data_IF_234925117806
#
_entry.id   IF_234925117806
#
_cell.length_a   1.000
_cell.length_b   1.000
_cell.length_c   1.000
_cell.angle_alpha   90.00
_cell.angle_beta   90.00
_cell.angle_gamma   90.00
#
_symmetry.space_group_name_H-M   'P 1'
#
loop_
_entity.id
_entity.type
_entity.pdbx_description
1 polymer ?
#
# COMPACT_ATOMS: atom_id res chain seq x y z
N UNK A 1 9.03 37.47 -12.67
CA UNK A 1 9.36 36.73 -11.29
C UNK A 1 8.31 35.79 -10.99
N UNK A 2 6.78 36.96 -10.36
CA UNK A 2 5.90 36.67 -10.02
C UNK A 2 4.79 35.30 -10.77
N UNK A 3 5.16 34.99 -12.12
CA UNK A 3 4.25 34.32 -13.05
C UNK A 3 5.27 32.38 -12.94
N UNK A 4 6.56 32.85 -12.71
CA UNK A 4 7.32 31.76 -12.38
C UNK A 4 7.09 31.06 -10.94
N UNK A 5 6.95 32.09 -9.68
CA UNK A 5 6.76 31.46 -9.07
C UNK A 5 5.20 30.39 -8.27
N UNK A 6 4.13 31.13 -9.66
CA UNK A 6 2.85 30.74 -8.99
C UNK A 6 2.83 29.99 -9.75
N UNK A 7 3.30 29.04 -11.23
CA UNK A 7 3.99 27.75 -11.92
C UNK A 7 4.37 26.84 -11.63
N UNK A 8 5.54 27.21 -10.57
CA UNK A 8 6.26 26.73 -9.70
C UNK A 8 5.81 26.31 -8.67
N UNK A 9 4.59 26.95 -7.88
CA UNK A 9 4.04 26.03 -7.17
C UNK A 9 3.16 25.32 -7.00
N UNK A 10 2.46 25.87 -8.60
CA UNK A 10 1.63 24.48 -9.19
C UNK A 10 1.99 23.57 -9.88
N UNK A 11 3.42 23.21 -9.92
CA UNK A 11 4.25 22.01 -10.24
C UNK A 11 4.00 21.28 -8.97
N UNK A 12 5.15 21.98 -8.09
CA UNK A 12 5.34 21.39 -7.05
C UNK A 12 3.84 20.47 -6.07
N UNK A 13 2.97 21.43 -6.29
CA UNK A 13 1.71 21.24 -5.70
C UNK A 13 1.30 19.83 -5.86
N UNK A 14 1.12 19.57 -7.84
CA UNK A 14 1.02 18.67 -8.71
C UNK A 14 1.91 17.41 -8.06
N UNK A 15 3.03 17.40 -8.28
CA UNK A 15 4.40 16.30 -7.60
C UNK A 15 3.63 15.96 -6.38
N UNK A 16 3.39 16.54 -5.67
CA UNK A 16 3.33 16.23 -4.15
C UNK A 16 2.04 15.46 -3.54
N UNK A 17 0.72 16.01 -5.09
CA UNK A 17 -0.91 15.21 -4.70
C UNK A 17 -0.16 13.75 -5.36
N UNK A 18 0.31 13.71 -6.09
CA UNK A 18 0.68 12.35 -6.64
C UNK A 18 0.52 11.14 -5.22
N UNK A 19 1.51 11.88 -3.99
CA UNK A 19 1.44 10.69 -3.06
C UNK A 19 0.11 9.99 -2.38
N UNK A 20 -1.22 10.76 -2.07
CA UNK A 20 -2.97 10.70 -2.12
C UNK A 20 -2.73 9.54 -2.82
N UNK A 21 -2.88 9.33 -4.18
CA UNK A 21 -3.40 8.08 -5.04
C UNK A 21 -2.68 6.88 -4.75
N UNK A 22 -0.94 7.33 -4.31
CA UNK A 22 -0.37 5.69 -4.53
C UNK A 22 -0.77 5.14 -2.88
N UNK A 23 -0.50 6.20 -1.96
CA UNK A 23 -0.51 5.69 -0.81
C UNK A 23 -1.98 5.01 -0.84
N UNK A 24 -2.98 5.95 -0.96
CA UNK A 24 -4.67 5.28 -1.39
C UNK A 24 -4.52 3.70 -1.39
N UNK A 25 -3.91 3.39 -2.67
CA UNK A 25 -3.55 1.84 -3.48
C UNK A 25 -3.21 0.97 -2.45
N UNK A 26 -2.24 1.60 -2.15
CA UNK A 26 -1.06 0.47 -1.04
C UNK A 26 -2.24 0.17 -0.16
N UNK A 27 -2.84 0.96 0.57
CA UNK A 27 -3.83 0.64 1.86
C UNK A 27 -4.94 -0.21 1.54
N UNK A 28 -5.11 0.15 -0.10
CA UNK A 28 -6.80 -0.76 -0.37
C UNK A 28 -5.98 -2.25 -0.91
N UNK A 29 -5.06 -2.79 -0.83
CA UNK A 29 -4.52 -3.65 -1.83
C UNK A 29 -4.64 -4.54 -0.54
N UNK A 30 -4.11 -3.98 0.43
CA UNK A 30 -3.79 -5.08 2.17
C UNK A 30 -5.20 -5.14 2.81
N UNK A 31 -4.90 -6.12 4.02
CA UNK A 31 -5.72 -6.41 5.04
C UNK A 31 -5.52 -5.17 5.87
N UNK A 32 -6.20 -4.14 6.77
CA UNK A 32 -6.05 -3.06 7.87
C UNK A 32 -4.80 -4.08 8.99
N UNK A 33 -5.36 -4.94 9.28
CA UNK A 33 -3.59 -5.69 10.09
C UNK A 33 -1.99 -5.44 9.26
N UNK A 34 -1.59 -5.51 8.12
CA UNK A 34 -0.53 -5.45 7.42
C UNK A 34 -0.41 -4.06 6.76
N UNK A 35 -1.66 -3.04 6.55
CA UNK A 35 -1.02 -1.50 6.21
C UNK A 35 0.37 -0.88 6.79
N UNK A 36 0.57 -0.68 7.93
CA UNK A 36 2.04 -0.02 8.05
C UNK A 36 3.04 -0.78 7.52
N UNK A 37 3.25 -2.06 7.09
CA UNK A 37 3.92 -3.00 6.30
C UNK A 37 3.95 -2.52 4.30
N UNK A 38 2.85 -2.99 4.40
CA UNK A 38 2.77 -2.42 2.69
C UNK A 38 2.96 -0.68 2.30
N UNK A 39 2.97 -0.02 3.27
CA UNK A 39 3.32 1.20 3.60
C UNK A 39 5.01 1.29 3.22
N UNK A 40 5.57 0.44 4.74
CA UNK A 40 6.96 0.55 4.70
C UNK A 40 8.00 -0.18 3.80
N UNK A 41 7.30 -0.96 3.02
CA UNK A 41 7.32 -1.68 1.79
C UNK A 41 7.73 -0.90 0.69
N UNK A 42 6.59 -0.08 0.51
CA UNK A 42 6.14 0.83 -0.38
C UNK A 42 7.43 2.00 -0.38
N UNK A 43 7.92 2.38 0.64
CA UNK A 43 8.14 3.72 0.56
C UNK A 43 10.19 2.92 0.37
N UNK A 44 10.87 1.75 0.55
CA UNK A 44 11.47 1.37 0.74
C UNK A 44 11.83 1.10 -1.07
N UNK A 45 10.63 0.37 -0.92
CA UNK A 45 10.35 -0.10 -2.84
C UNK A 45 11.23 1.52 -3.73
N UNK A 46 10.14 2.77 -3.20
CA UNK A 46 10.83 3.93 -3.45
C UNK A 46 12.13 4.32 -3.73
N UNK A 47 12.97 3.99 -2.89
CA UNK A 47 13.98 4.21 -2.23
C UNK A 47 15.30 3.36 -3.40
N UNK A 48 14.53 2.18 -3.59
CA UNK A 48 16.21 1.13 -4.15
C UNK A 48 15.37 1.60 -5.51
N UNK A 49 14.47 1.69 -6.36
CA UNK A 49 14.18 1.69 -7.28
C UNK A 49 14.25 3.06 -8.11
N UNK A 50 13.90 3.79 -7.29
CA UNK A 50 13.60 5.47 -7.26
C UNK A 50 14.77 6.25 -7.20
N UNK A 51 14.38 6.75 -5.69
CA UNK A 51 15.37 7.83 -5.09
C UNK A 51 16.72 7.84 -5.51
N UNK A 52 16.55 6.59 -4.90
CA UNK A 52 18.64 6.40 -5.19
C UNK A 52 19.49 6.25 -6.17
N UNK A 53 18.93 5.35 -7.26
CA UNK A 53 19.28 5.28 -8.72
C UNK A 53 19.15 6.33 -9.78
N UNK A 54 18.06 7.30 -9.27
CA UNK A 54 17.53 8.35 -10.25
C UNK A 54 18.55 9.09 -10.50
N UNK A 55 18.81 9.63 -9.43
CA UNK A 55 19.85 10.69 -9.18
C UNK A 55 21.44 10.79 -10.05
N UNK A 56 22.18 9.75 -10.20
CA UNK A 56 23.22 8.99 -11.09
C UNK A 56 22.75 8.94 -12.46
N UNK A 57 21.67 8.21 -12.89
CA UNK A 57 21.16 7.86 -13.68
C UNK A 57 20.87 9.37 -14.77
N UNK A 58 20.00 10.40 -14.18
CA UNK A 58 19.71 11.64 -14.48
C UNK A 58 20.54 12.48 -14.65
N UNK A 59 22.53 12.52 -14.17
CA UNK A 59 23.33 12.48 -14.10
C UNK A 59 23.97 11.95 -15.80
N UNK A 60 24.11 11.09 -15.57
CA UNK A 60 24.71 9.94 -16.82
C UNK A 60 23.37 10.50 -17.79
N UNK A 61 22.11 10.92 -17.98
CA UNK A 61 21.60 11.12 -18.83
C UNK A 61 21.68 12.65 -19.86
N UNK A 62 21.87 13.78 -18.48
CA UNK A 62 22.46 15.20 -18.81
C UNK A 62 23.62 15.04 -19.61
N UNK A 63 24.55 14.33 -19.40
CA UNK A 63 26.35 14.13 -19.73
C UNK A 63 26.05 13.87 -21.57
N UNK A 64 24.79 12.78 -21.76
CA UNK A 64 24.70 12.32 -22.89
C UNK A 64 24.04 13.02 -23.91
N UNK A 65 23.14 14.04 -23.09
CA UNK A 65 21.94 15.09 -24.00
C UNK A 65 22.61 16.44 -24.07
N UNK A 66 23.54 16.46 -23.02
CA UNK A 66 24.16 17.87 -22.90
C UNK A 66 23.14 18.95 -23.25
N UNK A 67 22.33 18.96 -22.70
CA UNK A 67 21.37 20.39 -23.30
C UNK A 67 20.39 19.79 -22.11
N UNK A 68 20.38 21.14 -20.69
CA UNK A 68 19.50 20.77 -19.20
C UNK A 68 18.31 21.33 -19.84
N UNK A 69 17.54 21.95 -21.14
CA UNK A 69 16.30 22.06 -21.07
C UNK A 69 15.69 20.67 -21.48
N UNK A 70 16.15 19.87 -22.06
CA UNK A 70 15.45 18.76 -23.15
C UNK A 70 15.79 17.86 -21.76
N UNK A 71 16.68 17.72 -21.01
CA UNK A 71 16.75 17.18 -20.11
C UNK A 71 15.63 17.35 -19.30
N UNK A 72 14.91 18.03 -18.50
CA UNK A 72 14.53 19.02 -17.78
C UNK A 72 13.08 18.45 -18.24
N UNK A 73 13.00 18.50 -19.53
CA UNK A 73 11.56 18.35 -19.89
C UNK A 73 11.28 16.88 -20.12
N UNK A 74 12.33 16.01 -20.48
CA UNK A 74 12.09 14.36 -20.38
C UNK A 74 11.76 14.14 -18.92
N UNK A 75 12.94 14.56 -17.75
CA UNK A 75 12.25 14.37 -16.69
C UNK A 75 10.93 14.77 -15.93
N UNK A 76 10.44 15.71 -16.52
CA UNK A 76 8.99 16.39 -16.13
C UNK A 76 8.27 15.25 -17.15
N UNK A 77 7.94 15.17 -18.39
CA UNK A 77 7.54 14.36 -18.79
C UNK A 77 7.03 13.23 -18.12
N UNK A 78 7.85 12.32 -17.77
CA UNK A 78 7.36 11.23 -17.27
C UNK A 78 6.69 11.07 -15.72
N UNK A 79 6.24 12.25 -15.65
CA UNK A 79 5.13 12.54 -14.49
C UNK A 79 3.66 12.20 -14.93
N UNK A 80 3.86 12.98 -16.28
CA UNK A 80 1.93 12.46 -17.01
C UNK A 80 1.92 10.76 -17.08
N UNK A 81 2.83 10.36 -17.87
CA UNK A 81 2.08 8.62 -17.20
C UNK A 81 2.21 8.26 -15.93
N UNK A 82 2.74 8.16 -14.94
CA UNK A 82 3.38 8.45 -14.03
C UNK A 82 1.51 8.56 -13.09
N UNK A 83 1.46 9.83 -13.01
CA UNK A 83 -0.21 10.23 -12.88
C UNK A 83 -1.47 9.96 -13.30
N UNK A 84 -1.17 9.39 -14.66
CA UNK A 84 -2.44 8.94 -15.62
C UNK A 84 -1.99 7.03 -15.26
N UNK A 85 -1.51 6.50 -14.52
CA UNK A 85 -1.09 5.05 -14.21
C UNK A 85 -1.37 4.99 -12.75
N UNK A 86 -1.49 5.88 -11.73
CA UNK A 86 -2.04 6.06 -10.39
C UNK A 86 -3.48 6.32 -10.66
N UNK A 87 -3.81 7.60 -11.44
CA UNK A 87 -5.04 8.11 -11.46
C UNK A 87 -6.19 6.69 -12.02
N UNK A 88 -5.71 6.06 -12.75
CA UNK A 88 -6.58 4.91 -13.37
C UNK A 88 -6.36 3.98 -12.34
N UNK A 89 -5.65 3.13 -11.71
CA UNK A 89 -5.76 2.72 -10.50
C UNK A 89 -6.60 2.89 -9.35
N UNK A 90 -7.40 4.43 -9.54
CA UNK A 90 -8.09 4.80 -8.42
C UNK A 90 -9.25 4.25 -8.36
N UNK A 91 -9.53 3.97 -9.92
CA UNK A 91 -10.66 3.66 -10.44
C UNK A 91 -11.26 2.21 -10.75
N UNK A 92 -9.71 1.06 -10.47
CA UNK A 92 -9.72 -0.17 -10.48
C UNK A 92 -10.62 -0.39 -9.11
N UNK A 93 -11.81 -1.15 -8.99
CA UNK A 93 -12.56 -1.37 -8.17
C UNK A 93 -11.61 -2.90 -7.30
N UNK A 94 -10.97 -2.09 -5.96
CA UNK A 94 -10.36 -2.50 -5.00
C UNK A 94 -11.69 -3.36 -4.06
N UNK A 95 -11.63 -4.79 -4.21
CA UNK A 95 -12.94 -5.57 -3.20
C UNK A 95 -12.03 -5.05 -2.13
N UNK A 96 -13.20 -5.03 -0.86
CA UNK A 96 -13.32 -4.00 0.01
C UNK A 96 -12.76 -5.52 1.27
N UNK A 97 -11.30 -5.58 1.44
CA UNK A 97 -11.00 -6.63 2.40
C UNK A 97 -10.86 -6.26 3.81
N UNK A 98 -12.14 -5.51 4.07
CA UNK A 98 -11.64 -4.85 5.26
C UNK A 98 -13.15 -5.85 6.05
N UNK A 99 -13.60 -7.16 5.41
CA UNK A 99 -14.64 -7.82 6.31
C UNK A 99 -13.99 -9.52 6.28
N UNK A 100 -12.54 -9.54 5.85
CA UNK A 100 -11.67 -10.92 5.99
C UNK A 100 -11.46 -10.98 7.21
N UNK A 101 -11.06 -10.04 7.21
CA UNK A 101 -10.51 -9.76 9.34
C UNK A 101 -11.61 -9.87 10.57
N UNK A 102 -12.53 -9.52 10.33
CA UNK A 102 -13.69 -10.19 10.82
C UNK A 102 -14.23 -11.65 10.87
N UNK A 103 -14.61 -11.99 10.05
CA UNK A 103 -14.73 -13.46 9.85
C UNK A 103 -13.52 -14.63 10.13
N UNK A 104 -12.63 -14.49 9.85
CA UNK A 104 -11.90 -15.13 10.33
C UNK A 104 -11.55 -15.08 11.82
N UNK A 105 -11.48 -13.58 12.43
CA UNK A 105 -12.23 -13.56 13.64
C UNK A 105 -12.97 -14.25 14.40
N UNK A 106 -14.33 -14.03 14.10
CA UNK A 106 -15.59 -14.33 14.33
C UNK A 106 -15.41 -16.07 14.34
N UNK A 107 -14.85 -16.73 13.20
CA UNK A 107 -14.83 -18.18 12.88
C UNK A 107 -14.18 -18.62 13.90
N UNK A 108 -12.99 -18.22 14.43
CA UNK A 108 -11.72 -18.54 14.95
C UNK A 108 -12.29 -18.24 17.11
N UNK A 109 -13.08 -17.58 17.05
CA UNK A 109 -14.20 -17.66 17.86
C UNK A 109 -14.77 -18.26 18.36
N UNK A 110 -15.77 -18.70 17.36
CA UNK A 110 -16.54 -19.74 17.60
C UNK A 110 -15.99 -21.05 17.37
N UNK A 111 -14.74 -21.26 16.60
CA UNK A 111 -14.25 -22.80 17.03
C UNK A 111 -13.77 -22.46 18.21
N UNK A 112 -13.30 -21.89 18.77
CA UNK A 112 -12.92 -21.67 20.44
C UNK A 112 -13.56 -22.15 21.68
N UNK A 113 -15.21 -21.39 21.26
CA UNK A 113 -16.16 -21.82 22.14
C UNK A 113 -16.74 -23.10 22.14
N UNK A 114 -16.55 -24.06 20.91
CA UNK A 114 -17.41 -25.75 20.47
C UNK A 114 -16.22 -26.22 21.25
N UNK A 115 -14.57 -26.05 20.81
CA UNK A 115 -13.95 -27.04 21.75
C UNK A 115 -14.13 -27.18 23.78
N UNK A 116 -14.84 -26.48 24.75
CA UNK A 116 -14.44 -26.30 26.09
C UNK A 116 -15.60 -27.26 26.33
N UNK A 117 -16.90 -26.73 25.90
CA UNK A 117 -17.84 -27.59 26.22
C UNK A 117 -18.04 -29.12 26.08
N UNK A 118 -17.49 -29.65 24.96
CA UNK A 118 -17.11 -31.45 24.74
C UNK A 118 -16.32 -31.74 25.42
N UNK A 119 -15.79 -31.36 26.19
CA UNK A 119 -14.84 -31.58 27.36
C UNK A 119 -15.55 -31.81 28.76
N UNK A 120 -16.07 -30.85 28.99
CA UNK A 120 -16.73 -30.92 30.37
C UNK A 120 -18.08 -32.27 30.52
N UNK A 121 -19.17 -32.49 29.24
CA UNK A 121 -20.28 -33.51 29.28
C UNK A 121 -19.55 -34.87 29.40
N UNK A 122 -18.32 -34.65 28.83
CA UNK A 122 -18.08 -36.68 28.67
C UNK A 122 -17.56 -37.06 30.22
N UNK A 123 -16.91 -35.95 31.04
CA UNK A 123 -16.27 -36.14 31.88
C UNK A 123 -17.27 -36.88 33.10
N UNK A 124 -18.41 -36.03 33.09
CA UNK A 124 -19.56 -36.39 34.24
C UNK A 124 -20.28 -37.82 33.56
N UNK A 125 -20.45 -38.02 32.11
CA UNK A 125 -21.08 -39.48 32.15
C UNK A 125 -20.24 -40.64 32.20
N UNK A 126 -19.22 -40.34 32.04
CA UNK A 126 -18.07 -41.09 32.36
C UNK A 126 -17.55 -42.21 34.08
N UNK A 127 -18.31 -41.47 35.16
CA UNK A 127 -18.23 -40.86 36.22
C UNK A 127 -19.76 -41.94 36.94
N UNK A 128 -20.77 -41.83 35.95
CA UNK A 128 -22.00 -42.13 36.59
C UNK A 128 -22.31 -43.97 36.31
N UNK A 129 -21.49 -44.59 35.88
CA UNK A 129 -21.54 -45.45 35.04
C UNK A 129 -20.29 -46.65 36.13
N UNK A 130 -19.44 -46.62 37.04
CA UNK A 130 -18.48 -47.22 37.67
C UNK A 130 -18.12 -46.98 38.77
N UNK A 131 -19.64 -47.84 38.89
CA UNK A 131 -19.71 -48.32 40.67
C UNK A 131 -20.52 -49.63 40.37
N UNK A 132 -20.08 -50.75 40.86
CA UNK A 132 -20.75 -51.49 41.92
C UNK A 132 -19.14 -51.69 42.67
#
# INVERSE_FOLDING_TARGET
MYAFLALFAVGELLVFATQGPVNFICLHCVKPSIRPLSMAISTVSIHIFGDVPSSPLVGVLQDRVNNWRETALILTAILFPAAAIWFIGIFLHSVDKFSEDNEDKVSRIERSKTTPLLEDEKAETTQACAEP
#
